data_IF_444399912725
#
_entry.id   IF_444399912725
#
_cell.length_a   1.000
_cell.length_b   1.000
_cell.length_c   1.000
_cell.angle_alpha   90.00
_cell.angle_beta   90.00
_cell.angle_gamma   90.00
#
_symmetry.space_group_name_H-M   'P 1'
#
loop_
_entity.id
_entity.type
_entity.pdbx_description
1 polymer ?
#
# COMPACT_ATOMS: atom_id res chain seq x y z
N UNK A 1 0.99 4.39 31.90
CA UNK A 1 1.41 4.78 30.85
C UNK A 1 1.89 3.85 30.77
N UNK A 2 1.16 3.38 29.33
CA UNK A 2 1.93 2.04 28.81
C UNK A 2 2.95 2.06 27.52
N UNK A 3 4.47 1.75 28.49
CA UNK A 3 5.26 1.54 27.49
C UNK A 3 5.10 0.44 26.61
N UNK A 4 4.79 0.77 25.16
CA UNK A 4 4.63 -0.20 24.06
C UNK A 4 5.89 -1.05 24.01
N UNK A 5 6.42 -1.99 24.33
CA UNK A 5 7.25 -2.83 24.56
C UNK A 5 7.59 -3.28 23.29
N UNK A 6 9.12 -2.83 22.72
CA UNK A 6 9.49 -3.59 22.07
C UNK A 6 9.21 -3.89 20.49
N UNK A 7 8.33 -3.33 19.95
CA UNK A 7 7.49 -3.71 18.80
C UNK A 7 8.74 -3.07 17.68
N UNK A 8 9.80 -4.72 17.64
CA UNK A 8 11.10 -4.65 17.22
C UNK A 8 11.54 -3.96 15.86
N UNK A 9 12.30 -3.40 16.35
CA UNK A 9 12.72 -2.18 14.71
C UNK A 9 13.14 -2.29 13.64
N UNK A 10 12.15 -2.10 12.54
CA UNK A 10 12.34 -2.31 11.05
C UNK A 10 12.98 -1.69 10.51
N UNK A 11 13.88 -1.41 9.52
CA UNK A 11 14.52 -0.68 8.37
C UNK A 11 13.70 -0.68 7.25
N UNK A 12 13.25 0.62 6.76
CA UNK A 12 12.62 0.91 5.19
C UNK A 12 13.84 1.97 4.84
N UNK A 13 13.61 1.74 3.28
CA UNK A 13 14.01 2.86 2.67
C UNK A 13 12.91 4.00 2.83
N UNK A 14 12.90 4.90 3.17
CA UNK A 14 12.10 6.26 3.71
C UNK A 14 11.86 7.25 1.64
N UNK A 15 13.38 6.98 1.05
CA UNK A 15 12.67 8.05 -0.27
C UNK A 15 11.75 6.97 -1.69
N UNK A 16 12.12 5.73 -1.13
CA UNK A 16 11.67 4.45 -2.27
C UNK A 16 10.34 4.67 -1.19
N UNK A 17 9.43 5.18 -0.16
CA UNK A 17 8.24 4.05 -0.02
C UNK A 17 7.93 5.63 0.00
N UNK A 18 8.36 6.92 -0.16
CA UNK A 18 7.60 8.52 0.28
C UNK A 18 7.26 8.31 -1.52
N UNK A 19 8.09 8.46 -2.30
CA UNK A 19 7.91 8.25 -3.91
C UNK A 19 6.93 7.82 -4.31
N UNK A 20 6.58 6.23 -4.25
CA UNK A 20 5.90 5.24 -4.06
C UNK A 20 4.14 5.65 -4.07
N UNK A 21 4.40 6.00 -2.57
CA UNK A 21 2.57 6.57 -2.05
C UNK A 21 1.99 7.75 -2.70
N UNK A 22 2.88 8.19 -3.21
CA UNK A 22 2.75 9.65 -3.48
C UNK A 22 2.18 9.36 -5.16
N UNK A 23 2.83 8.65 -5.76
CA UNK A 23 2.89 7.86 -7.36
C UNK A 23 1.27 7.68 -7.23
N UNK A 24 1.26 6.16 -5.92
CA UNK A 24 -0.10 5.25 -6.33
C UNK A 24 -1.36 5.89 -5.66
N UNK A 25 -1.20 7.25 -4.61
CA UNK A 25 -2.25 8.05 -4.71
C UNK A 25 -2.80 9.00 -5.42
N UNK A 26 -2.12 9.71 -6.47
CA UNK A 26 -2.17 10.56 -7.82
C UNK A 26 -2.90 9.78 -8.72
N UNK A 27 -2.25 8.45 -8.87
CA UNK A 27 -2.82 7.62 -10.12
C UNK A 27 -4.21 7.53 -9.71
N UNK A 28 -4.46 7.19 -8.80
CA UNK A 28 -6.12 6.80 -7.89
C UNK A 28 -7.08 8.19 -8.21
N UNK A 29 -6.12 9.28 -7.75
CA UNK A 29 -7.14 10.40 -7.37
C UNK A 29 -6.98 11.11 -9.16
N UNK A 30 -6.61 10.79 -9.73
CA UNK A 30 -6.64 11.07 -11.79
C UNK A 30 -7.69 9.98 -12.25
N UNK A 31 -7.67 8.73 -11.53
CA UNK A 31 -8.77 7.76 -12.41
C UNK A 31 -10.16 8.14 -11.84
N UNK A 32 -10.33 8.87 -10.46
CA UNK A 32 -11.02 9.35 -9.91
C UNK A 32 -12.35 10.91 -10.63
N UNK A 33 -11.43 11.56 -11.55
CA UNK A 33 -11.77 12.84 -11.97
C UNK A 33 -12.67 12.50 -13.07
N UNK A 34 -13.73 12.94 -12.24
CA UNK A 34 -15.28 13.45 -13.13
C UNK A 34 -15.00 13.69 -14.49
N UNK A 35 -14.18 14.68 -15.08
CA UNK A 35 -14.15 15.49 -16.20
C UNK A 35 -13.37 14.49 -17.14
N UNK A 36 -14.23 13.92 -18.12
CA UNK A 36 -13.88 13.13 -19.36
C UNK A 36 -12.98 14.24 -20.39
N UNK A 37 -11.81 13.56 -20.87
CA UNK A 37 -11.17 14.22 -21.64
C UNK A 37 -12.35 15.19 -22.90
N UNK A 38 -12.01 16.17 -23.31
CA UNK A 38 -12.72 16.43 -24.33
C UNK A 38 -12.39 16.06 -25.72
N UNK A 39 -13.69 15.84 -26.08
CA UNK A 39 -13.92 14.58 -27.02
C UNK A 39 -13.66 15.68 -28.27
N UNK A 40 -12.16 15.34 -28.85
CA UNK A 40 -11.60 16.39 -30.16
C UNK A 40 -12.44 16.21 -31.57
N UNK A 41 -12.17 14.70 -31.57
CA UNK A 41 -12.92 14.02 -32.76
C UNK A 41 -14.55 14.61 -33.08
N UNK A 42 -15.25 14.41 -32.48
CA UNK A 42 -16.72 15.22 -32.45
C UNK A 42 -16.92 16.58 -32.54
N UNK A 43 -15.91 17.28 -31.72
CA UNK A 43 -15.83 18.67 -31.72
C UNK A 43 -15.71 19.09 -33.56
N UNK A 44 -14.07 18.33 -34.06
CA UNK A 44 -13.42 18.87 -35.55
C UNK A 44 -14.68 18.32 -37.13
N UNK A 45 -15.62 16.73 -36.24
CA UNK A 45 -16.71 16.50 -36.96
C UNK A 45 -17.20 17.62 -37.31
N UNK A 46 -18.12 18.33 -36.19
CA UNK A 46 -19.22 18.97 -36.12
C UNK A 46 -18.60 20.26 -36.56
N UNK A 47 -17.69 20.70 -36.37
CA UNK A 47 -17.14 22.27 -36.89
C UNK A 47 -17.27 22.56 -38.36
N UNK A 48 -16.31 21.07 -39.16
CA UNK A 48 -16.80 20.78 -40.28
C UNK A 48 -17.88 20.72 -41.05
N UNK A 49 -18.71 19.82 -40.53
CA UNK A 49 -20.02 20.02 -40.88
C UNK A 49 -20.79 21.13 -40.88
N UNK A 50 -20.65 21.99 -39.77
CA UNK A 50 -21.59 23.03 -39.93
C UNK A 50 -20.64 24.77 -40.81
N UNK A 51 -19.16 24.43 -41.26
CA UNK A 51 -18.71 25.13 -42.33
C UNK A 51 -18.99 24.88 -43.60
N UNK A 52 -19.73 23.10 -43.51
CA UNK A 52 -19.97 22.49 -45.02
C UNK A 52 -21.42 23.26 -45.62
N UNK A 53 -22.48 23.71 -44.17
CA UNK A 53 -23.48 23.96 -44.13
C UNK A 53 -23.49 25.76 -44.44
N UNK A 54 -22.45 26.37 -43.92
CA UNK A 54 -22.32 27.62 -44.30
C UNK A 54 -22.36 27.61 -45.67
N UNK A 55 -21.28 27.40 -46.12
CA UNK A 55 -20.80 27.06 -47.38
C UNK A 55 -22.46 26.87 -48.64
N UNK A 56 -22.74 25.98 -48.03
CA UNK A 56 -24.17 25.80 -48.94
C UNK A 56 -25.39 26.59 -48.71
N UNK A 57 -25.51 27.03 -47.71
CA UNK A 57 -26.15 28.17 -47.35
C UNK A 57 -26.41 29.54 -48.34
N UNK A 58 -24.26 30.15 -48.56
CA UNK A 58 -24.45 31.36 -49.21
C UNK A 58 -24.08 30.93 -50.42
N UNK A 59 -24.17 29.70 -51.50
CA UNK A 59 -24.00 29.31 -52.22
C UNK A 59 -25.64 29.74 -52.94
N UNK A 60 -26.53 28.97 -52.00
CA UNK A 60 -27.89 28.68 -51.97
C UNK A 60 -28.75 29.99 -52.22
N UNK A 61 -28.11 31.21 -51.20
CA UNK A 61 -28.82 32.51 -51.42
C UNK A 61 -27.84 33.11 -52.69
N UNK A 62 -27.04 32.82 -53.34
CA UNK A 62 -26.53 33.66 -54.63
C UNK A 62 -27.28 32.68 -55.62
N UNK A 63 -28.13 31.86 -55.91
CA UNK A 63 -28.55 31.20 -57.01
C UNK A 63 -30.25 31.45 -56.59
N UNK A 64 -30.71 31.75 -55.22
CA UNK A 64 -32.26 31.80 -55.14
C UNK A 64 -31.89 33.54 -54.33
N UNK A 65 -32.02 34.62 -55.37
CA UNK A 65 -31.53 35.90 -54.94
C UNK A 65 -33.43 36.40 -54.29
N UNK A 66 -34.73 35.59 -54.48
CA UNK A 66 -35.95 36.49 -53.96
C UNK A 66 -35.70 36.00 -52.27
N UNK A 67 -35.22 34.89 -52.21
CA UNK A 67 -35.01 34.35 -50.59
C UNK A 67 -33.73 34.65 -49.83
N UNK A 68 -32.96 35.30 -50.84
CA UNK A 68 -31.39 36.00 -49.91
C UNK A 68 -31.68 36.21 -48.59
N UNK A 69 -32.55 36.43 -48.01
CA UNK A 69 -32.57 37.17 -46.51
C UNK A 69 -33.05 36.13 -46.06
N UNK A 70 -33.18 34.38 -45.98
CA UNK A 70 -33.22 33.59 -45.39
C UNK A 70 -32.12 32.83 -45.00
N UNK A 71 -31.78 32.45 -46.39
CA UNK A 71 -30.35 31.70 -46.52
C UNK A 71 -29.24 32.47 -45.71
N UNK A 72 -29.14 33.97 -46.11
CA UNK A 72 -28.19 34.64 -44.84
C UNK A 72 -28.12 34.39 -43.65
N UNK A 73 -29.57 34.67 -42.86
CA UNK A 73 -30.39 34.19 -41.71
C UNK A 73 -29.59 32.91 -41.28
N UNK A 74 -29.90 31.90 -42.14
CA UNK A 74 -29.42 30.52 -41.87
C UNK A 74 -27.54 30.18 -41.79
N UNK A 75 -27.03 30.80 -42.69
CA UNK A 75 -25.71 31.21 -42.59
C UNK A 75 -25.22 31.73 -41.56
N UNK A 76 -25.81 32.61 -41.05
CA UNK A 76 -25.43 33.35 -39.74
C UNK A 76 -25.85 32.11 -38.22
N UNK A 77 -27.07 31.88 -38.55
CA UNK A 77 -27.68 30.92 -37.50
C UNK A 77 -26.39 29.81 -37.17
N UNK A 78 -25.84 29.07 -38.32
CA UNK A 78 -25.06 27.59 -38.14
C UNK A 78 -23.47 28.70 -37.99
N UNK A 79 -22.95 29.59 -38.44
CA UNK A 79 -22.06 30.10 -37.72
C UNK A 79 -22.57 30.20 -35.99
N UNK A 80 -23.39 31.19 -35.53
CA UNK A 80 -23.64 30.93 -34.53
C UNK A 80 -23.24 29.72 -33.35
N UNK A 81 -23.83 28.27 -34.20
CA UNK A 81 -23.88 26.88 -33.74
C UNK A 81 -22.05 26.69 -33.83
N UNK A 82 -21.66 27.36 -34.96
CA UNK A 82 -20.29 26.95 -34.54
C UNK A 82 -19.38 27.22 -33.18
N UNK A 83 -20.23 29.11 -33.32
CA UNK A 83 -18.98 29.24 -31.62
C UNK A 83 -19.91 28.85 -30.74
N UNK A 84 -20.69 27.73 -30.92
CA UNK A 84 -21.07 27.20 -29.35
C UNK A 84 -20.89 26.02 -29.23
N UNK A 85 -20.44 25.16 -30.62
CA UNK A 85 -19.54 23.76 -30.13
C UNK A 85 -18.03 24.81 -29.54
N UNK A 86 -17.30 25.16 -30.32
CA UNK A 86 -16.09 25.56 -29.90
C UNK A 86 -15.86 26.25 -28.63
N UNK A 87 -16.61 27.50 -28.43
CA UNK A 87 -16.57 27.91 -27.25
C UNK A 87 -17.15 26.28 -26.06
N UNK A 88 -18.32 25.75 -26.05
CA UNK A 88 -17.99 24.42 -25.31
C UNK A 88 -17.58 23.93 -25.06
N UNK A 89 -16.55 22.99 -26.34
CA UNK A 89 -15.48 22.01 -26.05
C UNK A 89 -14.26 22.95 -25.36
N UNK A 90 -13.91 24.12 -25.87
CA UNK A 90 -12.92 25.46 -24.81
C UNK A 90 -13.37 25.39 -22.87
N UNK A 91 -14.35 25.57 -23.07
CA UNK A 91 -15.10 25.43 -21.64
C UNK A 91 -14.70 24.19 -20.72
N UNK A 92 -14.89 22.70 -21.67
CA UNK A 92 -14.43 21.41 -21.18
C UNK A 92 -13.49 21.50 -20.44
N UNK A 93 -12.61 21.72 -21.78
CA UNK A 93 -11.16 21.74 -22.13
C UNK A 93 -10.23 22.59 -20.88
N UNK A 94 -10.83 23.63 -20.18
CA UNK A 94 -10.37 24.85 -19.82
C UNK A 94 -10.76 23.72 -18.12
N UNK A 95 -11.94 23.29 -18.41
CA UNK A 95 -12.41 22.37 -16.96
C UNK A 95 -11.24 21.49 -16.53
N UNK A 96 -11.53 20.55 -17.79
CA UNK A 96 -10.45 19.43 -17.38
C UNK A 96 -9.09 19.54 -17.91
N UNK A 97 -8.61 20.71 -17.97
CA UNK A 97 -7.24 21.15 -17.67
C UNK A 97 -6.98 21.64 -16.01
N UNK A 98 -7.83 22.33 -15.64
CA UNK A 98 -8.13 22.58 -13.80
C UNK A 98 -8.10 21.42 -13.15
N UNK A 99 -9.06 20.17 -13.53
CA UNK A 99 -8.93 19.22 -13.09
C UNK A 99 -7.86 18.24 -13.37
N UNK A 100 -7.50 18.14 -14.70
CA UNK A 100 -6.57 16.59 -14.69
C UNK A 100 -5.24 17.15 -14.06
N UNK A 101 -4.75 18.26 -14.26
CA UNK A 101 -3.41 18.88 -13.38
C UNK A 101 -2.69 19.20 -15.05
N UNK A 102 -1.82 19.91 -15.36
CA UNK A 102 -0.61 19.78 -16.05
C UNK A 102 0.21 19.57 -15.75
N UNK A 103 0.96 18.79 -16.38
CA UNK A 103 2.57 17.46 -15.75
C UNK A 103 3.23 18.33 -15.25
N UNK A 104 3.08 20.08 -15.29
CA UNK A 104 4.07 20.69 -14.03
C UNK A 104 3.76 20.87 -12.73
N UNK A 105 1.95 20.90 -12.73
CA UNK A 105 0.92 20.84 -11.73
C UNK A 105 1.60 19.17 -10.87
N UNK A 106 1.68 18.24 -11.44
CA UNK A 106 2.25 16.79 -10.70
C UNK A 106 3.74 17.01 -10.27
N UNK A 107 4.25 16.93 -11.10
CA UNK A 107 5.56 17.85 -10.76
C UNK A 107 5.71 18.67 -9.60
N UNK A 108 5.51 19.45 -9.40
CA UNK A 108 4.89 20.60 -8.39
C UNK A 108 4.40 20.24 -7.08
N UNK A 109 2.95 19.22 -7.24
CA UNK A 109 2.67 18.36 -6.42
C UNK A 109 3.79 17.40 -5.86
N UNK A 110 4.38 16.88 -6.37
CA UNK A 110 5.28 15.89 -6.25
C UNK A 110 6.25 16.77 -5.22
N UNK A 111 6.75 17.47 -5.64
CA UNK A 111 7.95 18.06 -5.19
C UNK A 111 7.30 18.72 -3.57
N UNK A 112 5.95 19.38 -3.52
CA UNK A 112 5.56 20.00 -2.42
C UNK A 112 5.18 18.76 -1.45
N UNK A 113 4.95 17.55 -1.92
CA UNK A 113 4.84 16.20 -0.64
C UNK A 113 5.92 15.99 -0.42
N UNK A 114 7.21 15.37 -1.26
CA UNK A 114 8.79 15.56 -1.00
C UNK A 114 9.09 16.52 0.30
N UNK A 115 8.81 17.78 -0.11
CA UNK A 115 9.06 18.77 0.75
C UNK A 115 8.54 18.65 2.26
N UNK A 116 7.29 18.10 2.49
CA UNK A 116 6.90 17.61 4.06
C UNK A 116 7.91 17.08 4.63
N UNK A 117 8.46 15.86 4.03
CA UNK A 117 9.93 14.55 4.72
C UNK A 117 11.40 15.20 4.71
N UNK A 118 11.30 16.65 4.31
CA UNK A 118 12.85 17.49 4.03
C UNK A 118 13.91 16.21 4.01
N UNK A 119 14.66 16.21 4.64
CA UNK A 119 15.88 15.81 3.91
C UNK A 119 15.60 14.16 4.04
N UNK A 120 14.49 13.85 5.01
CA UNK A 120 13.85 12.32 5.01
C UNK A 120 13.38 11.53 3.36
N UNK A 121 12.90 12.95 2.53
CA UNK A 121 12.70 12.58 1.52
C UNK A 121 13.92 12.11 0.50
N UNK A 122 14.71 12.47 0.47
CA UNK A 122 16.32 12.58 0.22
C UNK A 122 17.22 11.76 0.32
N UNK A 123 17.11 10.81 1.24
CA UNK A 123 17.63 9.65 1.98
C UNK A 123 17.91 8.36 1.45
N UNK A 124 19.01 8.12 1.00
CA UNK A 124 19.02 6.46 0.21
C UNK A 124 19.30 5.14 1.64
N UNK A 125 19.80 5.93 3.13
CA UNK A 125 20.24 5.06 4.00
C UNK A 125 18.87 4.57 4.39
N UNK A 126 18.56 3.37 4.76
CA UNK A 126 17.37 3.12 5.26
C UNK A 126 17.09 3.74 6.66
N UNK A 127 15.93 3.89 7.17
CA UNK A 127 15.54 4.54 8.54
C UNK A 127 14.89 3.93 9.42
N UNK A 128 14.52 3.78 10.51
CA UNK A 128 13.47 2.90 10.90
C UNK A 128 12.18 3.19 10.72
N UNK A 129 11.17 2.37 10.70
CA UNK A 129 10.02 2.36 10.06
C UNK A 129 9.47 3.09 11.12
N UNK A 130 9.29 2.78 12.42
CA UNK A 130 8.58 3.61 13.26
C UNK A 130 8.92 4.94 13.42
N UNK A 131 10.26 5.00 13.28
CA UNK A 131 10.55 6.74 13.04
C UNK A 131 9.63 7.26 11.68
N UNK A 132 9.71 6.69 10.56
CA UNK A 132 9.09 7.23 9.13
C UNK A 132 8.00 6.96 9.88
N UNK A 133 7.04 6.58 10.52
CA UNK A 133 5.59 6.24 10.77
C UNK A 133 5.44 7.46 11.47
N UNK A 134 6.11 7.49 12.31
CA UNK A 134 5.65 8.54 13.71
C UNK A 134 5.76 10.03 13.09
N UNK A 135 6.91 10.54 11.63
CA UNK A 135 6.83 11.55 10.94
C UNK A 135 5.48 11.68 9.99
N UNK A 136 4.93 10.55 9.41
CA UNK A 136 3.82 9.93 8.94
C UNK A 136 2.43 10.60 9.80
N UNK A 137 2.58 10.48 10.83
CA UNK A 137 1.44 10.33 11.65
C UNK A 137 1.47 11.93 11.58
N UNK A 138 2.36 12.67 12.10
CA UNK A 138 2.39 14.14 12.67
C UNK A 138 1.88 14.99 10.64
N UNK A 139 2.76 14.58 9.80
CA UNK A 139 1.94 15.07 8.83
C UNK A 139 0.65 15.10 8.38
N UNK A 140 0.10 13.38 8.49
CA UNK A 140 -1.48 12.71 8.34
C UNK A 140 -2.49 13.76 9.14
N UNK A 141 -1.98 14.21 10.34
CA UNK A 141 -3.06 15.00 11.17
C UNK A 141 -3.21 16.40 10.68
N UNK A 142 -2.11 16.99 9.83
CA UNK A 142 -1.83 18.52 9.41
C UNK A 142 -2.48 18.81 7.80
N UNK A 143 -2.51 17.43 7.05
CA UNK A 143 -2.04 17.50 5.68
C UNK A 143 -3.92 17.40 5.17
N UNK A 144 -4.37 18.91 4.81
CA UNK A 144 -5.55 18.91 3.98
C UNK A 144 -6.08 18.60 2.85
N UNK A 145 -4.93 18.37 1.77
CA UNK A 145 -5.33 18.38 0.30
C UNK A 145 -5.73 16.46 0.44
N UNK A 146 -6.80 16.18 -0.27
CA UNK A 146 -7.11 14.72 -0.35
C UNK A 146 -5.94 13.38 -0.90
N UNK A 147 -5.14 14.02 -2.19
CA UNK A 147 -3.89 13.51 -2.59
C UNK A 147 -3.46 13.66 -1.85
N UNK A 148 -2.56 14.04 -1.06
CA UNK A 148 -1.36 13.97 0.22
C UNK A 148 -1.73 13.43 1.07
N UNK A 149 -3.30 13.54 2.12
CA UNK A 149 -3.50 12.73 2.77
C UNK A 149 -3.86 11.26 2.39
N UNK A 150 -4.55 10.66 1.03
CA UNK A 150 -4.25 9.53 1.21
C UNK A 150 -3.15 8.82 0.53
N UNK A 151 -1.71 9.68 0.54
CA UNK A 151 -0.42 9.34 0.32
C UNK A 151 -0.25 8.77 1.56
N UNK A 152 -0.35 9.85 2.85
CA UNK A 152 -0.09 9.61 3.82
C UNK A 152 -0.34 8.40 4.54
N UNK A 153 -1.74 8.28 4.33
CA UNK A 153 -2.41 7.73 4.88
C UNK A 153 -2.27 5.95 4.70
N UNK A 154 -1.78 5.44 3.05
CA UNK A 154 -1.13 4.35 2.52
C UNK A 154 0.24 4.08 3.36
N UNK A 155 0.88 5.22 3.23
CA UNK A 155 2.32 5.13 4.50
C UNK A 155 1.76 4.90 5.57
N UNK A 156 1.36 4.85 5.97
CA UNK A 156 0.97 4.69 7.53
C UNK A 156 0.75 3.50 7.97
N UNK A 157 -0.56 3.06 6.94
CA UNK A 157 -1.05 1.53 6.88
C UNK A 157 -0.08 0.23 6.69
N UNK A 158 1.00 0.61 5.57
CA UNK A 158 2.01 -0.08 5.48
C UNK A 158 3.28 -0.43 6.56
N UNK A 159 3.98 1.01 7.32
CA UNK A 159 4.58 1.37 7.93
C UNK A 159 3.80 0.70 9.68
N UNK A 160 2.51 0.65 9.50
CA UNK A 160 2.00 -0.26 10.74
C UNK A 160 2.00 -1.57 10.92
N UNK A 161 1.66 -2.18 9.27
CA UNK A 161 1.98 -3.72 9.22
C UNK A 161 3.47 -3.81 8.99
N UNK A 162 4.31 -3.22 8.43
CA UNK A 162 6.02 -3.44 9.29
C UNK A 162 5.88 -3.16 10.18
N UNK A 163 5.85 -2.64 11.18
CA UNK A 163 5.84 -2.62 13.05
C UNK A 163 5.38 -3.35 13.41
N UNK A 164 4.35 -3.95 13.49
CA UNK A 164 3.27 -4.73 13.40
C UNK A 164 3.14 -5.81 12.55
N UNK A 165 3.79 -6.81 12.43
CA UNK A 165 3.61 -8.14 11.50
C UNK A 165 2.58 -8.51 11.88
N UNK A 166 1.56 -9.48 11.31
CA UNK A 166 0.54 -10.29 11.52
C UNK A 166 1.16 -11.45 12.25
N UNK A 167 2.12 -11.99 12.33
CA UNK A 167 2.87 -12.99 12.65
C UNK A 167 3.15 -13.31 14.26
N UNK A 168 2.82 -14.56 14.92
CA UNK A 168 3.25 -15.15 16.09
C UNK A 168 4.52 -14.50 16.31
N UNK A 169 4.76 -14.11 17.62
CA UNK A 169 6.28 -14.44 17.92
C UNK A 169 6.58 -15.31 18.94
N UNK A 170 7.76 -16.13 18.59
CA UNK A 170 7.99 -17.15 19.51
C UNK A 170 9.72 -17.18 20.11
N UNK A 171 10.05 -17.76 20.62
CA UNK A 171 11.31 -18.02 21.58
C UNK A 171 12.00 -18.83 21.82
N UNK A 172 12.77 -19.06 21.33
CA UNK A 172 13.47 -20.42 20.78
C UNK A 172 13.76 -21.56 22.76
N UNK A 173 14.02 -22.80 22.65
CA UNK A 173 14.78 -23.23 23.95
C UNK A 173 15.77 -23.86 23.82
N UNK A 174 15.75 -24.94 22.77
CA UNK A 174 16.83 -25.82 22.64
C UNK A 174 17.77 -25.02 21.31
N UNK A 175 18.85 -25.02 22.46
CA UNK A 175 20.22 -24.49 21.68
C UNK A 175 20.37 -24.76 20.05
N UNK A 176 20.90 -24.21 19.08
CA UNK A 176 20.84 -24.77 17.54
C UNK A 176 22.16 -24.02 17.51
N UNK A 177 23.35 -24.70 17.88
CA UNK A 177 24.73 -24.08 17.72
C UNK A 177 25.28 -23.71 16.43
N UNK A 178 24.75 -23.94 15.51
CA UNK A 178 25.04 -23.32 13.66
C UNK A 178 24.31 -22.10 13.45
N UNK A 179 23.15 -22.36 13.92
CA UNK A 179 21.81 -21.21 13.62
C UNK A 179 21.65 -20.18 14.20
N UNK A 180 21.65 -20.32 16.07
CA UNK A 180 20.92 -19.94 16.77
C UNK A 180 22.12 -19.90 18.13
N UNK A 181 23.35 -19.14 18.29
CA UNK A 181 23.84 -19.26 18.97
C UNK A 181 23.55 -18.93 20.18
N UNK A 182 22.18 -19.19 20.84
CA UNK A 182 21.94 -18.79 21.97
C UNK A 182 20.38 -19.11 21.93
N UNK A 183 20.24 -19.77 22.93
CA UNK A 183 18.55 -20.20 23.25
C UNK A 183 17.60 -19.47 22.74
N UNK A 184 17.82 -18.10 23.99
CA UNK A 184 16.63 -16.76 23.65
C UNK A 184 16.85 -16.29 22.52
N UNK A 185 16.44 -16.85 20.96
CA UNK A 185 16.39 -16.04 19.64
C UNK A 185 14.34 -15.54 19.87
N UNK A 186 14.35 -14.37 19.80
CA UNK A 186 13.15 -14.30 19.36
C UNK A 186 12.33 -14.50 17.88
N UNK A 187 12.18 -15.66 17.63
CA UNK A 187 11.68 -16.15 15.81
C UNK A 187 10.12 -15.49 15.47
N UNK A 188 9.99 -15.07 14.58
CA UNK A 188 8.57 -15.43 14.03
C UNK A 188 8.31 -16.60 13.34
N UNK A 189 7.02 -16.84 13.54
CA UNK A 189 6.66 -17.92 12.55
C UNK A 189 5.55 -17.19 11.59
N UNK A 190 5.68 -17.50 10.39
CA UNK A 190 4.73 -17.77 9.62
C UNK A 190 4.02 -18.83 8.23
N UNK A 191 3.20 -19.08 7.65
CA UNK A 191 2.82 -20.29 7.47
C UNK A 191 2.97 -19.46 5.40
N UNK A 192 3.46 -20.34 5.22
CA UNK A 192 4.05 -19.94 3.46
C UNK A 192 3.96 -21.33 2.91
N UNK A 193 3.38 -21.37 1.67
CA UNK A 193 3.61 -22.60 0.65
C UNK A 193 3.22 -24.08 1.33
N UNK A 194 1.90 -24.50 2.32
CA UNK A 194 2.32 -25.56 2.87
C UNK A 194 3.63 -25.99 4.17
N UNK A 195 4.30 -24.93 4.63
CA UNK A 195 5.69 -25.04 5.29
C UNK A 195 5.07 -24.04 6.78
N UNK A 196 5.61 -24.33 7.75
CA UNK A 196 6.20 -23.14 8.83
C UNK A 196 6.97 -22.33 8.66
N UNK A 197 7.51 -21.83 8.88
CA UNK A 197 8.73 -20.79 8.75
C UNK A 197 9.10 -19.81 10.25
N UNK A 198 9.86 -20.47 10.68
CA UNK A 198 10.44 -19.70 12.34
C UNK A 198 11.44 -18.96 11.74
N UNK A 199 11.80 -17.44 11.43
CA UNK A 199 12.30 -16.51 11.29
C UNK A 199 12.73 -15.92 12.24
N UNK A 200 14.42 -15.36 12.25
CA UNK A 200 14.46 -14.21 13.45
C UNK A 200 13.76 -13.10 12.78
N UNK A 201 14.31 -12.29 13.86
CA UNK A 201 13.84 -10.61 13.74
C UNK A 201 13.84 -10.08 12.64
N UNK A 202 14.97 -10.28 11.42
CA UNK A 202 14.83 -9.78 10.24
C UNK A 202 14.27 -10.06 9.02
N UNK A 203 13.17 -9.87 9.07
CA UNK A 203 12.68 -10.22 7.82
C UNK A 203 13.26 -9.89 6.81
N UNK A 204 14.02 -8.87 6.04
CA UNK A 204 14.51 -8.73 4.71
C UNK A 204 16.04 -9.48 5.12
N UNK A 205 16.72 -9.66 5.42
CA UNK A 205 17.99 -10.48 6.08
C UNK A 205 17.93 -11.53 7.21
N UNK A 206 17.33 -13.09 7.46
CA UNK A 206 17.47 -13.29 8.71
C UNK A 206 18.80 -14.27 8.73
N UNK A 207 19.48 -14.03 9.76
CA UNK A 207 20.38 -14.65 10.50
C UNK A 207 20.39 -15.89 10.49
N UNK A 208 19.31 -16.33 10.95
CA UNK A 208 18.60 -18.10 10.34
C UNK A 208 17.07 -18.48 10.56
N UNK A 209 16.56 -19.24 9.55
CA UNK A 209 15.55 -19.42 9.74
C UNK A 209 15.19 -20.90 10.06
N UNK A 210 14.16 -21.52 10.77
CA UNK A 210 14.05 -22.92 11.22
C UNK A 210 12.68 -22.91 10.09
N UNK A 211 12.70 -23.95 9.11
CA UNK A 211 11.99 -24.34 8.38
C UNK A 211 11.10 -26.10 8.38
N UNK A 212 10.14 -25.99 8.84
CA UNK A 212 9.71 -26.89 9.00
C UNK A 212 8.09 -27.86 7.74
N UNK A 213 7.75 -28.88 7.74
CA UNK A 213 6.94 -29.11 7.02
C UNK A 213 5.44 -29.44 8.52
N UNK A 214 4.48 -29.44 7.84
CA UNK A 214 3.14 -29.19 8.92
C UNK A 214 3.00 -30.32 9.62
N UNK A 215 3.54 -31.66 9.12
CA UNK A 215 3.87 -33.01 9.31
C UNK A 215 4.40 -32.69 11.09
N UNK A 216 6.02 -31.69 10.58
CA UNK A 216 7.01 -32.31 11.12
C UNK A 216 6.60 -31.14 13.21
N UNK A 217 5.43 -30.47 12.99
CA UNK A 217 5.01 -30.16 14.29
C UNK A 217 4.23 -31.30 14.79
N UNK A 218 5.20 -32.47 16.13
CA UNK A 218 5.14 -32.71 16.91
C UNK A 218 3.67 -32.62 17.93
N UNK A 219 4.06 -31.74 17.94
CA UNK A 219 2.60 -31.06 19.00
C UNK A 219 2.48 -29.09 19.32
N UNK A 220 1.40 -28.99 20.09
CA UNK A 220 1.10 -27.67 20.31
C UNK A 220 0.03 -27.35 21.48
N UNK A 221 0.40 -26.63 22.74
CA UNK A 221 -0.46 -26.63 23.74
C UNK A 221 0.43 -25.56 24.50
N UNK A 222 -0.06 -26.02 25.91
CA UNK A 222 0.76 -24.68 27.40
C UNK A 222 1.21 -25.58 27.64
N UNK A 223 2.50 -25.38 27.94
CA UNK A 223 3.41 -25.41 28.87
C UNK A 223 3.22 -26.69 29.92
N UNK A 224 1.87 -26.49 30.89
CA UNK A 224 1.76 -26.91 31.75
C UNK A 224 1.67 -28.10 31.18
N UNK A 225 0.77 -28.88 29.92
CA UNK A 225 0.90 -30.11 29.79
C UNK A 225 2.25 -30.72 28.65
N UNK A 226 3.38 -30.23 29.21
CA UNK A 226 4.65 -30.95 28.78
C UNK A 226 5.11 -31.13 30.05
N UNK A 227 6.28 -32.63 29.92
CA UNK A 227 7.58 -32.81 30.82
C UNK A 227 8.25 -31.55 31.42
N UNK A 228 8.78 -31.95 32.64
CA UNK A 228 9.37 -30.31 33.31
C UNK A 228 10.85 -30.48 32.43
N UNK A 229 11.39 -31.46 32.12
CA UNK A 229 12.37 -31.79 31.32
C UNK A 229 13.28 -30.49 30.58
N UNK A 230 11.72 -29.60 29.61
CA UNK A 230 12.05 -28.69 28.44
C UNK A 230 12.99 -27.45 29.17
N UNK A 231 13.32 -27.38 30.19
CA UNK A 231 13.79 -26.06 31.09
C UNK A 231 15.30 -26.15 31.33
N UNK A 232 15.56 -25.70 30.02
CA UNK A 232 17.19 -26.09 30.16
C UNK A 232 18.31 -25.04 30.04
N UNK A 233 17.18 -23.44 30.14
CA UNK A 233 18.06 -21.79 30.41
C UNK A 233 17.70 -21.09 31.20
N UNK A 234 17.09 -21.51 32.88
CA UNK A 234 17.45 -20.38 33.51
C UNK A 234 16.59 -18.97 33.58
N UNK A 235 15.49 -19.33 33.09
CA UNK A 235 14.42 -18.72 33.39
C UNK A 235 13.09 -19.87 33.14
N UNK A 236 12.04 -18.96 34.29
CA UNK A 236 10.68 -19.64 34.20
C UNK A 236 9.76 -19.49 33.64
N UNK A 237 9.67 -21.02 32.39
CA UNK A 237 8.64 -20.30 31.55
C UNK A 237 6.96 -20.81 32.13
N UNK A 238 6.20 -19.71 32.12
CA UNK A 238 5.25 -20.01 32.76
C UNK A 238 4.31 -21.36 32.43
N UNK A 239 3.68 -21.89 33.06
CA UNK A 239 2.98 -22.83 32.99
C UNK A 239 2.10 -22.68 31.54
N UNK A 240 1.28 -21.30 31.57
CA UNK A 240 0.24 -20.94 30.31
C UNK A 240 1.06 -20.20 29.19
N UNK A 241 2.42 -20.64 29.25
CA UNK A 241 3.30 -19.79 28.05
C UNK A 241 2.71 -21.52 26.68
N UNK A 242 2.30 -20.90 25.69
CA UNK A 242 2.62 -21.69 24.58
C UNK A 242 3.13 -22.40 24.01
N UNK A 243 3.38 -24.03 23.88
CA UNK A 243 5.07 -24.31 23.32
C UNK A 243 4.34 -25.51 22.33
N UNK A 244 5.96 -24.81 21.18
CA UNK A 244 5.37 -25.51 19.92
C UNK A 244 6.67 -26.77 19.96
N UNK A 245 6.49 -27.58 19.48
CA UNK A 245 7.06 -28.91 19.93
C UNK A 245 7.28 -29.69 18.01
N UNK A 246 8.78 -29.25 17.76
CA UNK A 246 9.01 -29.84 16.14
C UNK A 246 10.03 -30.96 16.47
N UNK A 247 10.04 -31.65 15.48
CA UNK A 247 10.91 -32.78 15.00
C UNK A 247 12.64 -32.43 14.50
N UNK A 248 13.09 -32.80 15.41
CA UNK A 248 14.36 -32.80 15.14
C UNK A 248 15.39 -33.64 14.79
N UNK A 249 16.58 -33.86 14.10
CA UNK A 249 17.55 -34.80 13.80
C UNK A 249 17.90 -35.84 15.14
N UNK A 250 18.17 -34.70 16.52
CA UNK A 250 19.21 -35.21 17.52
C UNK A 250 17.99 -35.14 18.68
N UNK A 251 16.70 -34.85 18.52
CA UNK A 251 15.44 -34.70 19.62
C UNK A 251 15.03 -33.76 19.58
N UNK A 252 13.58 -33.08 19.95
CA UNK A 252 12.53 -32.18 19.72
C UNK A 252 13.41 -30.56 20.07
N UNK A 253 12.77 -30.04 18.93
CA UNK A 253 13.11 -28.18 19.12
C UNK A 253 11.74 -27.91 19.60
N UNK A 254 11.41 -26.87 20.93
CA UNK A 254 11.06 -26.36 21.22
C UNK A 254 10.79 -24.87 21.69
N UNK A 255 9.73 -24.44 20.70
CA UNK A 255 9.53 -23.29 21.06
C UNK A 255 8.30 -22.53 22.38
N UNK A 256 8.90 -21.45 23.05
CA UNK A 256 7.57 -20.61 23.35
C UNK A 256 7.43 -19.41 22.86
N UNK A 257 5.98 -19.60 22.67
CA UNK A 257 5.21 -17.94 22.68
C UNK A 257 5.31 -17.30 23.46
N UNK A 258 5.71 -16.00 22.98
CA UNK A 258 5.74 -14.76 23.42
C UNK A 258 3.57 -14.82 23.78
N UNK A 259 3.80 -13.59 24.64
CA UNK A 259 2.21 -13.49 25.62
C UNK A 259 1.47 -12.77 24.41
N UNK A 260 0.60 -13.11 24.94
CA UNK A 260 -0.68 -13.00 23.92
C UNK A 260 -0.73 -13.58 22.58
N UNK A 261 0.24 -14.27 21.92
CA UNK A 261 0.52 -14.74 20.51
C UNK A 261 -0.61 -16.08 20.36
N UNK A 262 -0.64 -16.79 21.76
CA UNK A 262 -0.81 -18.30 21.45
C UNK A 262 -2.46 -18.49 20.70
N UNK A 263 -3.33 -17.58 20.64
CA UNK A 263 -4.88 -17.57 20.31
C UNK A 263 -4.45 -17.24 18.77
N UNK A 264 -3.29 -16.58 18.50
CA UNK A 264 -3.45 -16.40 17.23
C UNK A 264 -2.58 -17.56 16.17
N UNK A 265 -1.58 -18.40 16.89
CA UNK A 265 -1.19 -19.56 17.04
C UNK A 265 -1.84 -20.70 16.98
N UNK A 266 -3.29 -20.71 17.68
CA UNK A 266 -4.18 -21.74 17.24
C UNK A 266 -5.00 -21.90 15.83
N UNK A 267 -5.17 -20.57 15.69
CA UNK A 267 -5.83 -20.22 14.30
C UNK A 267 -4.79 -20.79 13.08
N UNK A 268 -3.20 -21.22 13.30
CA UNK A 268 -2.18 -21.36 11.94
C UNK A 268 -1.89 -22.41 12.18
N UNK A 269 -1.49 -23.07 13.84
CA UNK A 269 -0.79 -24.35 13.91
C UNK A 269 -2.46 -25.41 13.91
N UNK A 270 -1.87 -27.09 13.21
CA UNK A 270 -2.89 -28.04 12.99
C UNK A 270 -3.29 -28.34 14.69
N UNK A 271 -4.23 -28.46 15.02
CA UNK A 271 -4.75 -28.63 16.24
C UNK A 271 -4.19 -29.83 16.77
N UNK A 272 -3.64 -30.76 17.86
CA UNK A 272 -2.63 -31.49 18.59
C UNK A 272 -3.46 -32.86 18.03
N UNK A 273 -3.19 -33.76 17.59
CA UNK A 273 -3.21 -35.17 18.16
C UNK A 273 -2.80 -34.99 19.49
N UNK A 274 -3.89 -34.96 20.66
CA UNK A 274 -3.02 -35.35 21.75
C UNK A 274 -2.48 -36.79 21.73
N UNK A 275 -1.27 -36.97 22.38
CA UNK A 275 -1.18 -38.58 22.79
C UNK A 275 -1.13 -38.23 23.74
N UNK A 276 -2.74 -39.57 24.21
CA UNK A 276 -3.04 -40.22 25.26
C UNK A 276 -1.70 -40.70 25.81
#
# INVERSE_FOLDING_TARGET
>A
MYTTSDTKQYSVNPKEMINDAFNRSYSRYADTQKELPPDTVTMVCSVVSMVLLVGMFALTALRHREELAIWIAFSVAAVAVIFLIVYKYLKTRSAYLKAAGKPDLIVSRRNYFLSLFGETAEQTEPMLAVDLQDQVRRLKEREQDEVRKNALKDMFDRLTAINNPDLPVCRLITKLPERFTQPRARLYMKKEGGKFLFFDYSWANPLGQIECDEDDIVSFGRFSAYPPAINTSGSKIRPECGIIELAGADGSIYLDLVDDEYEKALKLLPRRKEKN
#
